data_IF_621816578043
#
_entry.id   IF_621816578043
#
_cell.length_a   1.000
_cell.length_b   1.000
_cell.length_c   1.000
_cell.angle_alpha   90.00
_cell.angle_beta   90.00
_cell.angle_gamma   90.00
#
_symmetry.space_group_name_H-M   'P 1'
#
loop_
_entity.id
_entity.type
_entity.pdbx_description
1 polymer ?
#
# COMPACT_ATOMS: atom_id res chain seq x y z
N UNK A 1 5.56 -3.53 10.63
CA UNK A 1 6.40 -2.40 10.46
C UNK A 1 7.00 -2.29 9.47
N UNK A 2 7.99 -3.23 8.87
CA UNK A 2 8.68 -3.13 7.82
C UNK A 2 8.40 -2.71 6.45
N UNK A 3 7.48 -3.43 6.13
CA UNK A 3 6.89 -3.05 4.68
C UNK A 3 6.63 -1.46 4.90
N UNK A 4 6.50 -1.08 5.57
CA UNK A 4 5.70 0.49 5.81
C UNK A 4 6.98 0.93 5.77
N UNK A 5 8.02 1.27 6.40
CA UNK A 5 9.27 2.06 7.26
C UNK A 5 10.50 1.62 6.26
N UNK A 6 10.64 0.27 5.51
CA UNK A 6 11.83 -0.05 5.32
C UNK A 6 12.26 0.76 3.86
N UNK A 7 12.97 1.58 3.59
CA UNK A 7 13.26 1.62 2.27
C UNK A 7 13.51 0.73 1.06
N UNK A 8 13.90 -0.27 1.03
CA UNK A 8 14.55 -1.20 0.25
C UNK A 8 12.90 -1.84 -0.32
N UNK A 9 11.81 -1.55 1.07
CA UNK A 9 10.73 -2.12 0.34
C UNK A 9 9.66 -1.10 -0.52
N UNK A 10 9.77 -0.17 -1.12
CA UNK A 10 9.15 0.92 -1.35
C UNK A 10 8.80 0.60 -2.76
N UNK A 11 9.01 -0.67 -3.71
CA UNK A 11 8.20 -0.94 -4.68
C UNK A 11 7.18 -1.40 -4.26
N UNK A 12 7.24 -1.97 -3.12
CA UNK A 12 6.11 -3.35 -2.85
C UNK A 12 4.75 -2.28 -2.21
N UNK A 13 5.40 -1.30 -1.77
CA UNK A 13 4.75 0.24 -1.21
C UNK A 13 3.85 0.45 -2.80
N UNK A 14 4.34 1.15 -3.30
CA UNK A 14 3.60 1.30 -4.80
C UNK A 14 3.23 0.48 -5.75
N UNK A 15 3.45 -0.74 -5.44
CA UNK A 15 3.07 -2.06 -5.68
C UNK A 15 1.19 -1.98 -5.83
N UNK A 16 1.30 -1.90 -4.10
CA UNK A 16 -0.27 -1.50 -3.18
C UNK A 16 -0.73 -0.80 -3.81
N UNK A 17 -0.63 1.15 -3.54
CA UNK A 17 -0.98 2.16 -3.82
C UNK A 17 -1.36 1.89 -5.13
N UNK A 18 -0.42 1.48 -6.59
CA UNK A 18 -0.98 1.25 -8.09
C UNK A 18 -1.99 0.67 -8.04
N UNK A 19 -2.45 -0.38 -6.93
CA UNK A 19 -3.63 -1.49 -7.30
C UNK A 19 -5.06 -1.30 -6.32
N UNK A 20 -4.47 -0.25 -5.14
CA UNK A 20 -5.87 -0.04 -4.33
C UNK A 20 -5.68 1.08 -3.35
N UNK A 21 -7.29 1.28 -2.63
CA UNK A 21 -6.75 2.32 -1.84
C UNK A 21 -6.70 2.41 -0.55
N UNK A 22 -5.61 2.57 -0.15
CA UNK A 22 -5.63 2.39 1.67
C UNK A 22 -6.51 3.13 2.49
N UNK A 23 -7.45 2.48 3.38
CA UNK A 23 -8.44 2.98 4.18
C UNK A 23 -8.20 2.87 5.23
N UNK A 24 -7.56 2.15 6.16
CA UNK A 24 -6.92 2.51 7.30
C UNK A 24 -5.64 1.66 7.72
N UNK A 25 -4.79 2.37 8.44
CA UNK A 25 -3.61 2.00 8.74
C UNK A 25 -3.65 1.80 10.52
N UNK A 26 -3.57 0.85 10.85
CA UNK A 26 -3.42 0.94 12.54
C UNK A 26 -2.23 -0.10 13.41
N UNK A 27 -1.13 0.85 13.72
CA UNK A 27 -0.63 0.59 14.24
C UNK A 27 -0.89 -0.68 15.97
N UNK A 28 -0.39 -1.56 16.05
CA UNK A 28 -0.85 -2.37 17.14
C UNK A 28 0.56 -2.47 18.16
N UNK A 29 0.57 -2.91 19.19
CA UNK A 29 1.55 -2.82 20.35
C UNK A 29 2.56 -4.09 20.07
N UNK A 30 3.23 -4.37 20.39
CA UNK A 30 4.37 -4.85 20.38
C UNK A 30 4.23 -6.34 20.95
N UNK A 31 3.24 -5.96 21.76
CA UNK A 31 2.84 -7.33 23.12
C UNK A 31 2.49 -8.18 22.70
N UNK A 32 1.72 -8.46 21.92
CA UNK A 32 0.43 -9.18 20.74
C UNK A 32 1.39 -10.75 20.67
N UNK A 33 2.02 -10.57 19.98
CA UNK A 33 2.69 -11.55 19.24
C UNK A 33 4.17 -12.10 20.69
N UNK A 34 4.46 -11.53 21.64
CA UNK A 34 5.51 -11.44 22.82
C UNK A 34 5.56 -13.34 23.62
N UNK A 35 4.16 -13.04 23.32
CA UNK A 35 3.86 -15.06 24.10
C UNK A 35 4.15 -15.60 23.14
N UNK A 36 4.16 -15.65 22.00
CA UNK A 36 4.15 -16.69 21.41
C UNK A 36 5.82 -16.45 20.74
N UNK A 37 6.39 -15.96 21.46
CA UNK A 37 8.12 -15.80 21.32
C UNK A 37 8.84 -14.73 20.21
N UNK A 38 7.71 -13.79 19.32
CA UNK A 38 7.74 -12.91 18.45
C UNK A 38 8.11 -11.38 19.40
N UNK A 39 9.25 -10.79 18.88
CA UNK A 39 9.39 -9.65 19.29
C UNK A 39 9.52 -8.06 17.99
N UNK A 40 7.83 -8.62 17.01
CA UNK A 40 7.66 -7.65 16.47
C UNK A 40 6.45 -6.68 16.54
N UNK A 41 6.47 -5.29 15.92
CA UNK A 41 5.57 -4.60 16.08
C UNK A 41 4.56 -4.29 14.91
N UNK A 42 3.47 -4.89 15.01
CA UNK A 42 2.41 -5.34 13.64
C UNK A 42 2.31 -3.52 13.54
N UNK A 43 1.19 -4.14 12.28
CA UNK A 43 0.38 -2.64 11.80
C UNK A 43 -0.72 -3.59 11.00
N UNK A 44 -2.06 -3.42 11.16
CA UNK A 44 -3.10 -4.11 10.41
C UNK A 44 -2.92 -2.87 8.95
N UNK A 45 -3.32 -3.28 7.49
CA UNK A 45 -3.66 -2.87 6.54
C UNK A 45 -4.69 -3.00 6.14
N UNK A 46 -5.69 -2.26 6.06
CA UNK A 46 -7.07 -2.40 5.32
C UNK A 46 -6.66 -1.52 4.03
N UNK A 47 -7.31 -2.12 2.89
CA UNK A 47 -7.33 -1.79 1.52
C UNK A 47 -8.69 -1.95 0.65
N UNK A 48 -9.25 -1.35 -0.02
CA UNK A 48 -10.25 -1.74 -1.22
C UNK A 48 -9.36 -1.39 -2.35
N UNK A 49 -9.47 -2.49 -3.32
CA UNK A 49 -9.05 -2.59 -4.53
C UNK A 49 -9.90 -1.53 -5.08
N UNK A 50 -9.20 -0.73 -6.43
CA UNK A 50 -9.88 0.04 -7.53
C UNK A 50 -10.74 -0.59 -7.76
N UNK A 51 -12.06 -0.07 -8.13
CA UNK A 51 -13.11 0.11 -9.31
C UNK A 51 -12.24 -0.17 -10.39
N UNK A 52 -13.21 -0.39 -11.52
CA UNK A 52 -12.69 -0.40 -12.57
C UNK A 52 -12.65 1.39 -13.36
N UNK A 53 -13.18 1.75 -13.26
CA UNK A 53 -13.29 4.08 -13.18
C UNK A 53 -12.00 4.47 -12.10
N UNK A 54 -12.15 3.95 -10.98
CA UNK A 54 -10.85 4.63 -10.01
C UNK A 54 -9.20 3.73 -11.10
N UNK A 55 -9.06 2.89 -11.31
CA UNK A 55 -8.19 2.21 -12.27
C UNK A 55 -7.77 3.27 -13.53
N UNK A 56 -8.89 3.32 -14.05
CA UNK A 56 -8.80 4.12 -15.49
C UNK A 56 -8.09 5.37 -15.24
N UNK A 57 -8.85 6.24 -14.00
CA UNK A 57 -8.25 7.68 -13.87
C UNK A 57 -7.28 7.19 -12.86
N UNK A 58 -6.68 6.16 -12.68
CA UNK A 58 -5.52 6.05 -11.90
C UNK A 58 -4.09 6.15 -13.32
N UNK A 59 -4.73 5.52 -14.11
CA UNK A 59 -3.82 5.06 -15.30
C UNK A 59 -3.70 6.14 -15.83
N UNK A 60 -4.50 6.59 -16.37
CA UNK A 60 -4.44 7.96 -17.04
C UNK A 60 -3.91 9.19 -16.65
N UNK A 61 -3.82 9.57 -15.23
CA UNK A 61 -3.10 10.53 -14.68
C UNK A 61 -1.67 9.79 -14.27
N UNK A 62 -1.24 8.67 -14.24
CA UNK A 62 0.02 7.83 -14.18
C UNK A 62 0.71 8.03 -15.77
N UNK A 63 0.00 8.31 -16.96
CA UNK A 63 0.25 7.89 -18.22
C UNK A 63 0.43 9.33 -18.51
N UNK A 64 -0.37 10.42 -18.44
CA UNK A 64 0.04 11.97 -18.34
C UNK A 64 1.57 12.59 -17.29
N UNK A 65 1.43 11.96 -16.59
CA UNK A 65 2.80 12.19 -15.45
C UNK A 65 4.03 11.48 -16.28
N UNK A 66 3.69 10.66 -16.71
CA UNK A 66 5.05 9.57 -17.37
C UNK A 66 5.40 10.67 -18.69
N UNK A 67 4.35 11.33 -19.53
CA UNK A 67 4.68 12.01 -20.76
C UNK A 67 5.00 13.25 -20.59
N UNK A 68 4.78 13.87 -19.34
CA UNK A 68 4.99 15.06 -18.70
C UNK A 68 6.46 15.28 -18.51
N UNK A 69 6.67 14.03 -17.79
CA UNK A 69 8.57 14.07 -16.67
C UNK A 69 9.17 13.50 -17.87
N UNK A 70 9.22 12.82 -18.50
CA UNK A 70 9.82 11.96 -19.74
C UNK A 70 10.28 12.95 -20.74
N UNK A 71 9.17 13.86 -21.18
CA UNK A 71 9.68 14.70 -22.30
C UNK A 71 10.72 16.19 -21.67
N UNK A 72 10.08 16.13 -20.09
CA UNK A 72 11.53 16.89 -18.95
C UNK A 72 12.94 16.49 -19.43
N UNK A 73 12.89 15.53 -19.48
CA UNK A 73 14.46 14.86 -19.14
C UNK A 73 14.89 14.00 -20.50
N UNK A 74 14.12 14.33 -21.80
CA UNK A 74 14.51 13.55 -22.56
C UNK A 74 15.79 13.90 -22.98
N UNK A 75 16.13 15.14 -23.07
CA UNK A 75 17.15 15.67 -23.77
C UNK A 75 18.58 15.44 -23.04
N UNK A 76 18.70 15.36 -21.83
CA UNK A 76 19.42 14.49 -20.63
C UNK A 76 19.71 13.47 -21.05
N UNK A 77 18.48 12.23 -21.10
CA UNK A 77 18.67 10.96 -21.68
C UNK A 77 19.21 10.84 -22.90
N UNK A 78 18.92 11.54 -24.29
CA UNK A 78 19.33 11.50 -25.32
C UNK A 78 21.12 11.84 -25.12
N UNK A 79 21.53 12.85 -24.63
CA UNK A 79 22.82 12.72 -24.49
C UNK A 79 23.75 11.97 -24.02
N UNK A 80 23.16 11.42 -22.95
CA UNK A 80 23.86 9.66 -21.93
C UNK A 80 23.78 8.89 -22.98
N UNK A 81 22.89 8.61 -23.68
CA UNK A 81 22.59 7.48 -24.59
C UNK A 81 23.45 7.52 -25.62
N UNK A 82 23.75 8.33 -26.47
CA UNK A 82 24.39 8.90 -27.34
C UNK A 82 26.35 8.95 -26.79
N UNK A 83 26.49 9.28 -25.91
CA UNK A 83 27.80 9.04 -25.36
C UNK A 83 28.29 7.91 -25.22
N UNK A 84 26.71 7.02 -24.84
CA UNK A 84 27.29 5.16 -24.30
C UNK A 84 27.24 4.63 -25.65
N UNK A 85 26.78 4.87 -26.87
CA UNK A 85 27.10 4.59 -28.24
C UNK A 85 28.52 4.61 -28.95
N UNK A 86 28.99 5.46 -27.86
CA UNK A 86 30.44 5.81 -28.91
C UNK A 86 31.01 4.78 -29.05
N UNK A 87 31.74 4.49 -29.77
CA UNK A 87 33.10 3.02 -29.45
C UNK A 87 34.21 3.67 -29.15
N UNK A 88 34.41 4.70 -29.08
CA UNK A 88 35.71 5.79 -28.88
C UNK A 88 35.79 5.80 -27.14
N UNK A 89 34.69 5.84 -26.69
CA UNK A 89 34.56 6.50 -25.09
C UNK A 89 35.57 5.30 -24.61
N UNK A 90 36.15 5.85 -23.06
CA UNK A 90 36.49 5.10 -22.06
C UNK A 90 35.72 4.10 -21.38
N UNK A 91 36.11 3.21 -20.59
CA UNK A 91 35.37 1.91 -20.29
C UNK A 91 34.58 2.64 -19.10
N UNK A 92 35.64 3.42 -18.56
CA UNK A 92 35.70 4.17 -16.90
C UNK A 92 34.40 5.25 -17.02
N UNK A 93 34.34 5.88 -18.20
CA UNK A 93 33.80 7.18 -18.46
C UNK A 93 32.47 6.77 -18.46
N UNK A 94 32.41 5.42 -19.68
CA UNK A 94 31.05 5.04 -20.07
C UNK A 94 30.21 4.05 -18.14
N UNK A 95 31.26 3.72 -17.43
CA UNK A 95 30.63 3.14 -16.35
C UNK A 95 30.08 4.12 -15.60
N UNK A 96 30.72 5.59 -15.32
CA UNK A 96 30.04 6.73 -14.82
C UNK A 96 29.10 7.40 -15.15
N UNK A 97 28.81 6.64 -16.67
CA UNK A 97 27.90 7.74 -17.45
C UNK A 97 26.89 6.56 -17.46
N UNK A 98 26.50 5.22 -17.15
CA UNK A 98 25.96 4.46 -17.06
C UNK A 98 25.29 4.93 -15.23
N UNK A 99 26.26 5.07 -14.04
CA UNK A 99 25.59 5.40 -12.97
C UNK A 99 25.03 6.52 -13.21
N UNK A 100 24.92 7.70 -13.90
CA UNK A 100 24.18 9.19 -13.92
C UNK A 100 23.09 8.52 -14.94
N UNK A 101 22.68 7.78 -15.77
CA UNK A 101 21.85 7.02 -16.10
C UNK A 101 20.48 6.51 -15.52
N UNK A 102 21.51 5.80 -14.37
CA UNK A 102 20.55 5.31 -13.55
C UNK A 102 19.81 6.19 -12.62
N UNK A 103 20.87 6.87 -12.39
CA UNK A 103 20.45 8.06 -10.98
C UNK A 103 18.84 9.08 -11.39
N UNK A 104 19.56 9.08 -12.97
CA UNK A 104 18.17 10.09 -13.52
C UNK A 104 16.79 9.22 -13.81
N UNK A 105 16.91 7.77 -14.52
CA UNK A 105 16.09 7.42 -14.12
C UNK A 105 15.11 7.14 -12.77
N UNK A 106 15.83 7.15 -12.13
CA UNK A 106 15.46 7.20 -9.96
C UNK A 106 14.64 8.11 -9.57
N UNK A 107 15.31 8.97 -10.70
CA UNK A 107 14.83 10.47 -10.34
C UNK A 107 13.28 10.86 -10.98
N UNK A 108 13.26 10.15 -12.34
CA UNK A 108 12.07 10.38 -13.77
C UNK A 108 11.35 9.32 -12.50
N UNK A 109 11.36 8.82 -12.41
CA UNK A 109 10.47 7.72 -11.26
C UNK A 109 9.90 7.86 -10.26
N UNK A 110 10.61 8.96 -9.18
CA UNK A 110 10.56 9.45 -8.24
C UNK A 110 9.29 10.70 -8.97
N UNK A 111 9.30 11.21 -9.87
CA UNK A 111 8.56 12.65 -10.24
C UNK A 111 7.31 12.15 -10.38
N UNK A 112 7.77 10.96 -11.35
CA UNK A 112 6.27 10.69 -11.40
C UNK A 112 5.38 10.01 -10.47
N UNK A 113 5.65 9.26 -10.27
CA UNK A 113 5.18 8.76 -9.06
C UNK A 113 4.42 10.45 -7.85
N UNK A 114 5.48 10.79 -7.54
CA UNK A 114 5.25 12.13 -6.86
C UNK A 114 3.72 13.14 -7.36
N UNK A 115 3.68 13.54 -8.76
CA UNK A 115 2.50 13.93 -9.38
C UNK A 115 1.56 12.83 -9.24
N UNK A 116 1.57 11.61 -9.27
CA UNK A 116 0.32 10.87 -9.88
C UNK A 116 0.16 10.42 -8.02
N UNK A 117 0.84 11.07 -7.22
CA UNK A 117 0.01 10.96 -5.89
C UNK A 117 -1.01 12.11 -5.19
N UNK A 118 0.17 13.41 -5.95
CA UNK A 118 -1.03 14.60 -6.21
C UNK A 118 -2.17 14.99 -6.82
N UNK A 119 -2.00 14.30 -7.67
CA UNK A 119 -3.19 14.13 -8.71
C UNK A 119 -4.61 12.82 -8.37
N UNK A 120 -3.87 12.01 -8.05
CA UNK A 120 -5.01 10.81 -7.25
C UNK A 120 -4.52 10.65 -5.74
N UNK A 121 -5.26 11.62 -5.34
CA UNK A 121 -5.36 11.98 -3.57
C UNK A 121 -6.47 11.63 -2.90
N UNK A 122 -6.53 10.75 -2.05
CA UNK A 122 -7.61 10.18 -1.20
C UNK A 122 -7.47 10.31 0.51
N UNK A 123 -8.33 10.29 1.07
CA UNK A 123 -7.85 10.52 2.71
C UNK A 123 -7.62 8.59 3.20
N UNK A 124 -6.58 8.70 4.27
CA UNK A 124 -5.77 7.43 4.25
C UNK A 124 -6.38 7.78 6.02
N UNK A 125 -7.20 6.79 6.60
CA UNK A 125 -6.96 6.80 8.26
C UNK A 125 -5.87 6.55 9.03
N UNK A 126 -5.60 7.44 10.02
CA UNK A 126 -4.51 6.68 10.37
C UNK A 126 -4.65 6.40 12.30
N UNK A 127 -4.79 4.56 12.79
CA UNK A 127 -4.67 4.48 14.41
C UNK A 127 -3.84 3.96 15.07
N UNK A 128 -3.33 4.47 16.17
CA UNK A 128 -2.57 3.51 17.17
C UNK A 128 -3.58 3.04 18.38
N UNK A 129 -3.11 1.93 18.53
CA UNK A 129 -3.60 1.31 19.94
C UNK A 129 -2.42 1.07 20.55
N UNK A 130 -2.62 1.09 21.86
CA UNK A 130 -1.41 0.75 22.82
C UNK A 130 -1.98 -0.94 23.56
N UNK A 131 -2.75 -1.64 23.47
CA UNK A 131 -3.59 -2.72 24.01
C UNK A 131 -4.87 -2.81 23.24
N UNK A 132 -3.94 -4.64 22.75
CA UNK A 132 -4.85 -5.32 21.55
C UNK A 132 -5.43 -6.37 22.13
N UNK A 133 -5.75 -6.36 23.50
CA UNK A 133 -6.57 -8.11 24.01
C UNK A 133 -5.93 -8.35 24.45
N UNK A 134 -4.79 -8.54 24.27
CA UNK A 134 -3.61 -9.55 24.68
C UNK A 134 -1.97 -9.03 25.64
N UNK A 135 -2.10 -9.89 26.43
CA UNK A 135 -0.68 -9.28 27.55
C UNK A 135 0.75 -9.85 26.64
N UNK A 136 1.61 -9.54 26.88
CA UNK A 136 3.05 -10.09 27.42
C UNK A 136 2.87 -12.15 27.37
N UNK A 137 2.31 -11.84 28.21
CA UNK A 137 2.21 -13.48 28.79
C UNK A 137 1.04 -14.13 28.26
N UNK A 138 0.23 -13.48 27.67
CA UNK A 138 -0.53 -14.33 26.95
C UNK A 138 -2.00 -13.99 27.29
N UNK A 139 -2.29 -13.40 28.74
CA UNK A 139 -3.04 -13.44 29.02
C UNK A 139 -4.34 -12.07 28.75
N UNK A 140 -5.73 -12.06 29.30
CA UNK A 140 -6.46 -11.31 28.32
C UNK A 140 -6.66 -9.78 29.10
N UNK A 141 -6.51 -8.98 28.24
CA UNK A 141 -6.17 -7.18 28.68
C UNK A 141 -7.53 -6.91 27.76
N UNK A 142 -7.67 -5.40 28.36
CA UNK A 142 -8.31 -4.24 27.19
C UNK A 142 -7.89 -4.31 25.62
N UNK A 143 -9.22 -4.12 25.07
CA UNK A 143 -8.77 -4.31 23.65
C UNK A 143 -9.63 -3.16 23.07
N UNK A 144 -8.46 -2.31 22.50
CA UNK A 144 -8.61 -0.90 22.24
C UNK A 144 -9.36 -0.96 20.58
N UNK A 145 -8.80 -2.32 20.03
CA UNK A 145 -9.26 -2.26 18.83
C UNK A 145 -11.14 -1.93 18.58
N UNK A 146 -11.70 -2.56 19.29
CA UNK A 146 -13.31 -2.70 19.59
C UNK A 146 -14.01 -1.35 19.42
N UNK A 147 -12.74 -0.55 19.94
CA UNK A 147 -13.32 1.38 20.25
C UNK A 147 -13.24 1.89 18.93
N UNK A 148 -12.22 1.07 18.36
CA UNK A 148 -11.69 1.78 17.35
C UNK A 148 -12.57 1.39 16.01
N UNK A 149 -12.92 0.19 16.34
CA UNK A 149 -14.06 -0.23 15.03
C UNK A 149 -15.33 0.71 15.60
N UNK A 150 -15.81 0.91 16.67
CA UNK A 150 -16.88 1.83 17.02
C UNK A 150 -16.63 3.30 16.11
N UNK A 151 -15.20 3.45 16.59
CA UNK A 151 -15.36 5.29 15.70
C UNK A 151 -15.05 4.73 14.35
N UNK A 152 -14.31 4.08 13.56
CA UNK A 152 -13.75 3.93 12.24
C UNK A 152 -15.53 3.56 11.42
N UNK A 153 -15.84 3.14 12.13
CA UNK A 153 -17.53 2.41 11.21
C UNK A 153 -18.24 3.63 10.82
N UNK A 154 -18.64 4.79 11.54
CA UNK A 154 -19.34 5.33 11.11
C UNK A 154 -18.49 6.30 10.26
N UNK A 155 -17.47 6.67 10.29
CA UNK A 155 -16.26 7.58 9.83
C UNK A 155 -16.23 6.86 8.12
N UNK A 156 -16.58 5.69 8.41
CA UNK A 156 -16.00 4.89 7.00
C UNK A 156 -17.23 4.92 6.33
N UNK A 157 -18.42 5.03 6.93
CA UNK A 157 -19.73 5.11 5.66
C UNK A 157 -20.03 6.84 5.36
N UNK A 158 -19.71 7.46 6.03
CA UNK A 158 -19.81 8.97 6.13
C UNK A 158 -18.96 9.45 4.62
N UNK A 159 -17.80 9.12 4.90
CA UNK A 159 -17.14 9.64 4.06
C UNK A 159 -17.04 8.38 2.83
N UNK A 160 -18.28 7.43 2.55
CA UNK A 160 -17.96 6.76 1.33
C UNK A 160 -16.85 5.43 1.32
N UNK A 161 -15.68 5.18 2.15
CA UNK A 161 -14.78 4.75 1.92
C UNK A 161 -14.94 2.98 1.38
N UNK A 162 -15.94 2.80 2.50
CA UNK A 162 -15.92 0.99 1.79
C UNK A 162 -17.36 0.62 2.59
N UNK A 163 -18.37 -0.04 2.18
CA UNK A 163 -19.77 -0.58 2.84
C UNK A 163 -20.22 -2.18 3.10
N UNK A 164 -20.70 -2.30 3.94
CA UNK A 164 -20.47 -3.90 4.24
C UNK A 164 -21.69 -4.94 3.12
N UNK A 165 -22.02 -3.81 1.96
CA UNK A 165 -22.48 -4.19 0.92
C UNK A 165 -21.95 -4.30 -0.11
N UNK A 166 -21.04 -4.05 -0.57
CA UNK A 166 -19.57 -4.63 -1.13
C UNK A 166 -19.24 -5.87 -0.94
N UNK A 167 -19.24 -6.15 0.18
CA UNK A 167 -18.64 -7.57 0.60
C UNK A 167 -19.89 -8.52 -0.21
N UNK A 168 -19.60 -9.22 -1.00
CA UNK A 168 -19.83 -10.65 -1.97
C UNK A 168 -20.08 -11.76 -0.95
N UNK A 169 -19.59 -11.70 0.34
CA UNK A 169 -19.77 -12.59 1.18
C UNK A 169 -19.35 -12.23 2.99
N UNK A 170 -20.93 -12.72 3.51
CA UNK A 170 -20.65 -12.72 5.04
C UNK A 170 -20.22 -14.17 5.73
N UNK A 171 -18.82 -13.92 6.93
CA UNK A 171 -18.54 -14.94 7.68
C UNK A 171 -18.94 -14.67 9.01
N UNK A 172 -19.49 -16.21 9.57
CA UNK A 172 -19.93 -16.17 11.20
C UNK A 172 -19.37 -17.77 11.04
N UNK A 173 -19.04 -17.76 12.71
CA UNK A 173 -18.87 -19.07 13.45
C UNK A 173 -19.98 -19.36 13.77
N UNK A 174 -20.06 -20.57 13.76
CA UNK A 174 -21.44 -21.31 13.86
C UNK A 174 -20.52 -22.54 14.49
N UNK A 175 -20.82 -23.29 15.48
CA UNK A 175 -20.39 -24.44 16.32
C UNK A 175 -19.53 -24.66 16.11
N UNK A 176 -18.56 -23.50 16.62
CA UNK A 176 -16.52 -23.65 16.12
C UNK A 176 -16.16 -23.95 14.78
N UNK A 177 -16.92 -23.63 13.90
CA UNK A 177 -16.71 -23.64 12.46
C UNK A 177 -17.26 -22.13 11.71
N UNK A 178 -16.27 -22.05 10.89
CA UNK A 178 -16.50 -20.49 9.39
C UNK A 178 -17.42 -21.19 8.53
N UNK A 179 -18.47 -20.28 8.60
CA UNK A 179 -19.57 -20.43 7.80
C UNK A 179 -19.58 -19.31 6.71
N UNK A 180 -19.53 -19.39 5.98
CA UNK A 180 -19.80 -18.38 4.54
C UNK A 180 -20.90 -18.25 4.35
N UNK A 181 -21.44 -17.10 4.09
CA UNK A 181 -22.62 -17.17 3.06
C UNK A 181 -22.77 -15.74 2.08
N UNK A 182 -22.66 -16.01 1.34
CA UNK A 182 -23.36 -15.49 -0.03
C UNK A 182 -24.45 -14.27 -0.15
N UNK A 183 -24.42 -13.23 -1.09
CA UNK A 183 -25.19 -11.98 -0.86
C UNK A 183 -26.85 -12.71 -1.52
N UNK A 184 -26.71 -14.08 -2.17
CA UNK A 184 -28.16 -14.61 -2.36
C UNK A 184 -28.53 -15.62 -0.85
N UNK A 185 -27.98 -15.74 0.21
CA UNK A 185 -27.90 -16.17 1.47
C UNK A 185 -27.86 -17.75 1.17
N UNK A 186 -26.97 -18.68 0.45
CA UNK A 186 -26.17 -19.41 0.19
C UNK A 186 -25.05 -19.77 1.23
N UNK A 187 -25.15 -20.15 1.91
CA UNK A 187 -24.41 -21.18 2.82
C UNK A 187 -22.77 -21.94 2.88
N UNK A 188 -21.78 -21.70 2.91
CA UNK A 188 -20.75 -22.94 2.78
C UNK A 188 -20.15 -23.06 4.04
N UNK A 189 -19.62 -24.40 4.78
CA UNK A 189 -19.15 -24.44 5.64
C UNK A 189 -17.30 -24.46 4.98
N UNK A 190 -16.48 -23.52 5.61
CA UNK A 190 -14.90 -23.53 5.54
C UNK A 190 -14.06 -24.54 6.34
N UNK A 191 -13.52 -25.60 6.17
CA UNK A 191 -12.64 -26.43 6.75
C UNK A 191 -11.48 -25.14 7.62
#
# INVERSE_FOLDING_TARGET
EGVLNNTNLQTVRELFEGMAKIILITSIPQDVFMASGATVKPSLLFFKKFTAEERAQFDAIKQAATEEVEAKYQSQLDEIDSFLAERGNPAEEKKVKRAERRALETKIAAEIWAIGKEKFDYTITIAQVEKAGITTTGAECENQLIDLLKEFTPYRKEHHMWTSNELRFRYEIVDNKVVRTDKDGKTKELC
#
